data_IF_249657880713
#
_entry.id   IF_249657880713
#
_cell.length_a   1.000
_cell.length_b   1.000
_cell.length_c   1.000
_cell.angle_alpha   90.00
_cell.angle_beta   90.00
_cell.angle_gamma   90.00
#
_symmetry.space_group_name_H-M   'P 1'
#
loop_
_entity.id
_entity.type
_entity.pdbx_description
1 polymer ?
#
# COMPACT_ATOMS: atom_id res chain seq x y z
N UNK A 1 1.79 -23.82 16.85
CA UNK A 1 0.41 -22.99 16.84
C UNK A 1 0.12 -22.71 15.45
N UNK A 2 -1.62 -23.10 15.15
CA UNK A 2 -1.62 -21.86 13.50
C UNK A 2 -2.69 -20.71 14.24
N UNK A 3 -2.07 -19.85 14.16
CA UNK A 3 -2.54 -18.72 14.66
C UNK A 3 -3.96 -18.49 13.93
N UNK A 4 -4.87 -18.25 14.71
CA UNK A 4 -6.33 -17.81 14.44
C UNK A 4 -6.33 -16.83 13.95
N UNK A 5 -6.20 -16.40 12.56
CA UNK A 5 -6.30 -15.42 11.84
C UNK A 5 -7.92 -14.20 11.95
N UNK A 6 -7.66 -13.61 12.21
CA UNK A 6 -8.70 -12.60 12.74
C UNK A 6 -9.44 -12.67 11.64
N UNK A 7 -10.04 -13.52 11.14
CA UNK A 7 -10.99 -14.11 9.97
C UNK A 7 -11.56 -13.07 8.82
N UNK A 8 -11.90 -11.92 9.88
CA UNK A 8 -12.33 -10.77 9.70
C UNK A 8 -11.62 -9.76 8.69
N UNK A 9 -11.00 -9.72 9.08
CA UNK A 9 -9.35 -8.54 8.21
C UNK A 9 -9.05 -9.35 7.15
N UNK A 10 -8.71 -11.10 6.79
CA UNK A 10 -8.15 -11.36 5.88
C UNK A 10 -9.15 -11.97 4.95
N UNK A 11 -10.97 -12.26 5.15
CA UNK A 11 -11.77 -12.21 4.41
C UNK A 11 -12.29 -10.82 3.86
N UNK A 12 -11.76 -9.47 4.40
CA UNK A 12 -12.27 -8.61 3.83
C UNK A 12 -10.84 -8.05 2.41
N UNK A 13 -9.54 -8.22 3.24
CA UNK A 13 -8.92 -7.93 2.10
C UNK A 13 -8.81 -9.10 0.82
N UNK A 14 -9.66 -10.40 0.80
CA UNK A 14 -10.00 -11.17 -0.19
C UNK A 14 -10.99 -10.99 -0.95
N UNK A 15 -12.22 -9.91 -0.74
CA UNK A 15 -13.39 -9.39 -1.04
C UNK A 15 -12.81 -8.30 -1.68
N UNK A 16 -11.69 -7.35 -1.43
CA UNK A 16 -11.26 -6.16 -1.86
C UNK A 16 -10.67 -6.83 -2.97
N UNK A 17 -9.80 -7.75 -3.32
CA UNK A 17 -8.87 -8.41 -4.15
C UNK A 17 -9.94 -8.75 -5.23
N UNK A 18 -11.10 -9.23 -5.24
CA UNK A 18 -12.25 -9.83 -5.97
C UNK A 18 -13.35 -8.39 -6.52
N UNK A 19 -12.45 -7.28 -5.92
CA UNK A 19 -13.53 -6.22 -7.01
C UNK A 19 -13.08 -5.46 -8.21
N UNK A 20 -13.39 -5.30 -8.84
CA UNK A 20 -12.91 -5.17 -10.73
C UNK A 20 -12.72 -3.88 -10.21
N UNK A 21 -13.65 -2.81 -9.60
CA UNK A 21 -13.16 -1.05 -9.57
C UNK A 21 -11.98 -0.60 -8.35
N UNK A 22 -11.34 -1.70 -8.02
CA UNK A 22 -10.14 -1.31 -6.89
C UNK A 22 -9.16 -2.08 -7.44
N UNK A 23 -8.62 -1.16 -7.95
CA UNK A 23 -7.13 -1.30 -8.64
C UNK A 23 -6.39 -0.31 -8.46
N UNK A 24 -5.33 -0.14 -7.92
CA UNK A 24 -3.82 0.63 -8.37
C UNK A 24 -3.16 0.10 -7.05
N UNK A 25 -2.18 1.09 -6.72
CA UNK A 25 -1.09 0.97 -5.97
C UNK A 25 -1.21 0.75 -4.47
N UNK A 26 -0.73 -0.02 -3.52
CA UNK A 26 0.30 0.02 -2.15
C UNK A 26 1.01 1.14 -2.19
N UNK A 27 0.53 2.56 -1.33
CA UNK A 27 2.20 2.88 -1.17
C UNK A 27 2.26 3.22 0.66
N UNK A 28 2.88 2.30 1.27
CA UNK A 28 3.82 2.51 2.94
C UNK A 28 4.61 3.46 3.30
N UNK A 29 4.67 3.80 4.31
CA UNK A 29 5.82 4.62 4.55
C UNK A 29 6.03 4.07 6.27
N UNK A 30 7.02 3.80 6.94
CA UNK A 30 7.36 3.41 8.33
C UNK A 30 6.10 2.24 8.78
N UNK A 31 5.61 1.81 8.16
CA UNK A 31 4.72 0.18 8.10
C UNK A 31 5.41 -0.50 7.44
N UNK A 32 5.57 -2.05 8.36
CA UNK A 32 6.26 -3.09 7.67
C UNK A 32 5.60 -3.95 6.20
N UNK A 33 5.36 -3.08 5.31
CA UNK A 33 4.64 -3.90 4.14
C UNK A 33 3.31 -4.29 4.38
N UNK A 34 2.83 -4.37 5.52
CA UNK A 34 1.98 -5.56 5.83
C UNK A 34 0.69 -5.40 5.95
N UNK A 35 0.01 -4.18 5.31
CA UNK A 35 -1.59 -4.13 4.23
C UNK A 35 -0.80 -4.59 3.13
N UNK A 36 0.16 -4.21 1.73
CA UNK A 36 0.46 -5.43 0.89
C UNK A 36 0.67 -6.54 0.89
N UNK A 37 1.43 -6.94 2.14
CA UNK A 37 1.30 -8.26 2.03
C UNK A 37 0.27 -9.15 2.43
N UNK A 38 -0.62 -8.34 3.23
CA UNK A 38 -2.07 -8.99 3.97
C UNK A 38 -2.79 -9.36 2.35
N UNK A 39 -2.82 -8.65 1.42
CA UNK A 39 -3.63 -8.27 0.22
C UNK A 39 -3.00 -9.38 -0.73
N UNK A 40 -1.34 -9.62 -0.79
CA UNK A 40 -0.97 -10.81 -1.47
C UNK A 40 -0.75 -11.91 -0.60
N UNK A 41 -1.29 -12.44 0.73
CA UNK A 41 -1.57 -13.70 1.33
C UNK A 41 -2.76 -14.33 1.48
N UNK A 42 -4.05 -13.40 1.01
CA UNK A 42 -5.56 -13.78 0.84
C UNK A 42 -5.35 -14.31 -0.68
N UNK A 43 -4.55 -14.14 -1.39
CA UNK A 43 -5.17 -14.66 -2.90
C UNK A 43 -5.73 -13.09 -3.93
N UNK A 44 -5.88 -13.46 -4.94
CA UNK A 44 -6.89 -12.56 -6.02
C UNK A 44 -5.94 -11.49 -6.23
N UNK A 45 -4.93 -10.84 -5.66
CA UNK A 45 -4.24 -9.69 -5.48
C UNK A 45 -4.10 -9.31 -6.88
N UNK A 46 -3.88 -10.17 -8.02
CA UNK A 46 -3.53 -9.62 -9.31
C UNK A 46 -5.08 -8.77 -10.22
N UNK A 47 -5.93 -8.69 -9.43
CA UNK A 47 -7.10 -8.13 -9.48
C UNK A 47 -6.94 -6.59 -9.34
N UNK A 48 -6.10 -6.42 -7.86
CA UNK A 48 -6.04 -5.09 -6.94
C UNK A 48 -5.11 -4.17 -6.96
N UNK A 49 -3.91 -5.11 -7.33
CA UNK A 49 -2.47 -4.78 -6.98
C UNK A 49 -1.70 -4.27 -8.33
N UNK A 50 -1.46 -3.24 -8.69
CA UNK A 50 -0.66 -3.07 -9.75
C UNK A 50 0.69 -3.19 -9.41
N UNK A 51 1.32 -2.38 -8.72
CA UNK A 51 2.11 -2.12 -8.05
C UNK A 51 2.07 -1.87 -6.16
N UNK A 52 3.21 -2.42 -5.61
CA UNK A 52 3.31 -1.43 -4.48
C UNK A 52 4.97 -1.11 -3.97
N UNK A 53 4.40 -0.40 -3.27
CA UNK A 53 5.73 0.73 -2.61
C UNK A 53 5.81 0.74 -1.50
N UNK A 54 7.20 0.70 -1.00
CA UNK A 54 7.57 1.08 0.32
C UNK A 54 8.51 1.96 0.66
N UNK A 55 8.78 3.05 1.44
CA UNK A 55 9.92 4.05 1.47
C UNK A 55 9.93 4.21 3.13
N UNK A 56 10.68 3.08 3.60
CA UNK A 56 10.99 3.35 5.43
C UNK A 56 11.66 3.96 5.74
N UNK A 57 13.25 4.62 4.56
CA UNK A 57 13.98 5.34 5.35
C UNK A 57 13.71 6.39 4.60
N UNK A 58 14.07 7.88 5.15
CA UNK A 58 14.02 9.16 4.85
C UNK A 58 14.72 9.41 3.42
N UNK A 59 15.77 8.79 3.34
CA UNK A 59 16.62 9.32 1.97
C UNK A 59 16.00 8.83 0.96
N UNK A 60 15.19 7.78 1.11
CA UNK A 60 14.92 6.92 -0.29
C UNK A 60 13.39 7.47 -0.52
N UNK A 61 12.62 7.75 0.73
CA UNK A 61 11.37 8.47 0.81
C UNK A 61 11.43 9.77 -0.31
N UNK A 62 12.74 10.74 -0.32
CA UNK A 62 12.71 11.91 -0.73
C UNK A 62 13.65 11.13 -1.78
N UNK A 63 14.18 10.23 -2.43
CA UNK A 63 14.44 10.22 -3.22
C UNK A 63 13.78 9.81 -4.75
N UNK A 64 12.23 9.34 -3.81
CA UNK A 64 11.18 9.07 -4.90
C UNK A 64 10.39 10.37 -5.13
N UNK A 65 9.73 11.09 -3.73
CA UNK A 65 8.85 11.86 -3.42
C UNK A 65 8.79 13.35 -3.42
N UNK A 66 10.63 13.26 -3.53
CA UNK A 66 11.20 14.61 -2.89
C UNK A 66 11.05 15.31 -1.54
N UNK A 67 11.53 15.73 -1.18
CA UNK A 67 11.92 16.22 0.48
C UNK A 67 10.83 16.95 1.07
N UNK A 68 10.48 16.77 2.19
CA UNK A 68 9.19 17.76 2.97
C UNK A 68 9.74 18.25 4.23
N UNK A 69 9.14 19.00 4.83
CA UNK A 69 9.18 19.69 6.09
C UNK A 69 8.53 19.06 7.45
N UNK A 70 7.53 17.80 6.68
CA UNK A 70 7.29 17.03 7.96
C UNK A 70 6.64 15.60 6.82
N UNK A 71 7.37 14.25 7.39
CA UNK A 71 7.36 13.17 6.61
C UNK A 71 5.91 12.58 7.09
N UNK A 72 5.40 12.56 8.59
CA UNK A 72 4.42 12.48 9.11
C UNK A 72 3.35 13.75 8.99
N UNK A 73 2.65 14.11 8.12
CA UNK A 73 1.88 15.26 7.39
C UNK A 73 0.86 14.46 6.22
N UNK A 74 0.05 15.58 6.42
CA UNK A 74 -0.87 15.43 5.00
C UNK A 74 -0.62 15.95 3.78
N UNK A 75 0.98 16.60 3.64
CA UNK A 75 1.51 17.34 2.73
C UNK A 75 2.13 15.79 1.97
N UNK A 76 3.05 15.19 2.73
CA UNK A 76 3.62 13.97 2.43
C UNK A 76 2.73 13.13 1.84
N UNK A 77 2.24 12.43 2.81
CA UNK A 77 0.43 11.62 2.01
C UNK A 77 0.16 11.71 0.87
N UNK A 78 -0.11 13.12 0.17
CA UNK A 78 -0.90 13.61 -0.81
C UNK A 78 0.46 13.90 -2.08
N UNK A 79 1.35 14.04 -1.64
CA UNK A 79 2.80 14.03 -2.68
C UNK A 79 2.70 12.47 -3.12
N UNK A 80 2.89 11.54 -2.02
CA UNK A 80 2.98 9.91 -2.40
C UNK A 80 1.61 9.99 -3.21
N UNK A 81 0.72 10.04 -2.54
CA UNK A 81 -0.46 9.75 -3.70
C UNK A 81 -0.50 10.12 -5.20
N UNK A 82 -0.46 11.67 -5.24
CA UNK A 82 -0.19 12.06 -6.71
C UNK A 82 0.96 11.21 -7.28
N UNK A 83 1.95 11.45 -6.78
CA UNK A 83 3.09 10.82 -7.33
C UNK A 83 2.55 8.69 -7.63
N UNK A 84 2.34 8.24 -7.24
CA UNK A 84 1.80 6.79 -7.44
C UNK A 84 0.57 6.77 -7.86
N UNK A 85 -0.25 7.78 -7.95
CA UNK A 85 -1.15 7.70 -9.24
C UNK A 85 -1.22 8.11 -10.55
N UNK A 86 -0.03 8.85 -11.18
CA UNK A 86 0.73 9.58 -11.84
C UNK A 86 1.51 8.26 -12.64
N UNK A 87 1.69 6.98 -12.04
CA UNK A 87 2.18 6.27 -12.58
C UNK A 87 1.36 4.61 -12.92
N UNK A 88 -0.37 5.10 -12.63
CA UNK A 88 -1.05 4.03 -12.71
C UNK A 88 -1.85 4.49 -14.46
N UNK A 89 -1.74 5.99 -14.71
CA UNK A 89 -2.48 6.42 -16.19
C UNK A 89 -1.58 6.36 -17.07
#
# INVERSE_FOLDING_TARGET
>A
MKAEWDVGTSKKAFQINLDPERYGTFAEIGAGQEVARRFFYVGGASGTIAKTMSAYDMTFSDAIYGPTDRYVSRVRLCTMLDHEYKLLI
#
